data_IF_052840658958
#
_entry.id   IF_052840658958
#
_cell.length_a   1.000
_cell.length_b   1.000
_cell.length_c   1.000
_cell.angle_alpha   90.00
_cell.angle_beta   90.00
_cell.angle_gamma   90.00
#
_symmetry.space_group_name_H-M   'P 1'
#
loop_
_entity.id
_entity.type
_entity.pdbx_description
1 polymer ?
#
# COMPACT_ATOMS: atom_id res chain seq x y z
N UNK A 1 32.87 -7.55 19.14
CA UNK A 1 31.40 -7.32 19.67
C UNK A 1 30.26 -7.54 19.60
N UNK A 2 29.58 -9.36 20.62
CA UNK A 2 28.62 -9.61 19.80
C UNK A 2 27.44 -9.15 20.45
N UNK A 3 26.88 -9.08 19.71
CA UNK A 3 24.66 -8.17 19.84
C UNK A 3 24.64 -8.97 20.83
N UNK A 4 24.31 -8.44 21.71
CA UNK A 4 23.32 -8.93 22.65
C UNK A 4 21.61 -8.51 22.13
N UNK A 5 21.13 -9.83 22.00
CA UNK A 5 19.21 -9.65 21.90
C UNK A 5 19.03 -8.57 23.05
N UNK A 6 18.31 -7.36 22.31
CA UNK A 6 17.60 -6.94 23.30
C UNK A 6 16.25 -7.28 22.69
N UNK A 7 15.33 -7.23 24.32
CA UNK A 7 13.65 -7.51 23.82
C UNK A 7 13.31 -5.98 23.96
N UNK A 8 12.54 -5.76 23.02
CA UNK A 8 11.82 -4.74 22.92
C UNK A 8 10.37 -4.95 23.22
N UNK A 9 10.04 -5.84 23.07
CA UNK A 9 8.82 -6.13 23.88
C UNK A 9 8.64 -7.22 24.62
N UNK A 10 8.15 -6.64 25.83
CA UNK A 10 8.15 -7.97 26.58
C UNK A 10 6.62 -8.35 27.83
N UNK A 11 6.20 -9.26 26.72
CA UNK A 11 4.62 -9.46 27.36
C UNK A 11 3.68 -8.67 27.42
N UNK A 12 3.84 -7.50 26.23
CA UNK A 12 2.93 -6.72 26.18
C UNK A 12 1.43 -7.08 25.00
N UNK A 13 0.38 -7.20 26.19
CA UNK A 13 -0.83 -7.83 25.04
C UNK A 13 -1.70 -6.39 25.25
N UNK A 14 -2.21 -6.43 24.00
CA UNK A 14 -3.22 -5.14 23.38
C UNK A 14 -4.70 -6.19 22.60
N UNK A 15 -5.98 -5.98 22.84
CA UNK A 15 -7.09 -6.23 22.00
C UNK A 15 -7.32 -5.07 21.89
N UNK A 16 -7.69 -4.98 20.41
CA UNK A 16 -8.59 -3.87 19.73
C UNK A 16 -9.99 -3.85 19.33
N UNK A 17 -11.06 -3.55 19.26
CA UNK A 17 -12.26 -3.89 18.65
C UNK A 17 -12.58 -3.42 17.44
N UNK A 18 -13.43 -4.00 17.00
CA UNK A 18 -13.85 -3.17 15.84
C UNK A 18 -14.42 -1.63 15.86
N UNK A 19 -14.16 -0.81 14.97
CA UNK A 19 -15.18 0.62 15.09
C UNK A 19 -13.85 1.57 16.22
N UNK A 20 -13.25 0.75 17.21
CA UNK A 20 -12.68 1.64 18.61
C UNK A 20 -11.20 2.33 17.86
N UNK A 21 -11.31 3.24 18.50
CA UNK A 21 -10.04 4.45 18.36
C UNK A 21 -9.12 4.10 19.76
N UNK A 22 -7.96 3.53 19.57
CA UNK A 22 -7.05 3.12 20.50
C UNK A 22 -5.90 4.14 20.18
N UNK A 23 -5.21 4.73 21.08
CA UNK A 23 -4.32 5.23 21.69
C UNK A 23 -3.03 4.97 22.23
N UNK A 24 -1.84 4.37 21.77
CA UNK A 24 -0.92 3.99 21.94
C UNK A 24 0.01 4.82 22.78
N UNK A 25 0.89 5.62 24.03
CA UNK A 25 1.14 6.17 25.03
C UNK A 25 2.65 5.98 25.25
N UNK A 26 3.75 6.65 25.39
CA UNK A 26 4.89 6.07 26.15
C UNK A 26 5.95 6.96 25.59
N UNK A 27 7.24 6.73 26.61
CA UNK A 27 8.44 7.39 25.82
C UNK A 27 9.06 7.33 24.49
N UNK A 28 9.94 7.57 24.13
CA UNK A 28 10.61 7.12 22.66
C UNK A 28 11.64 5.86 23.00
N UNK A 29 11.45 4.66 22.40
CA UNK A 29 12.34 3.83 22.36
C UNK A 29 11.21 2.60 23.10
N UNK A 30 9.89 2.89 23.62
CA UNK A 30 9.08 2.33 24.46
C UNK A 30 8.75 1.06 23.81
N UNK A 31 9.04 0.96 23.07
CA UNK A 31 8.88 -0.25 21.77
C UNK A 31 7.29 -0.04 21.03
N UNK A 32 6.56 1.05 20.99
CA UNK A 32 5.56 1.49 20.30
C UNK A 32 5.28 1.06 18.84
N UNK A 33 6.18 1.77 18.17
CA UNK A 33 6.42 1.87 16.63
C UNK A 33 6.35 0.02 16.28
N UNK A 34 7.15 -0.73 17.06
CA UNK A 34 7.56 -2.35 16.64
C UNK A 34 6.08 -2.71 16.95
N UNK A 35 5.78 -2.15 18.46
CA UNK A 35 4.21 -2.89 18.43
C UNK A 35 3.48 -2.66 17.15
N UNK A 36 3.29 -1.32 16.51
CA UNK A 36 2.33 -0.97 15.73
C UNK A 36 2.60 -1.61 14.68
N UNK A 37 3.91 -1.91 14.22
CA UNK A 37 4.85 -2.67 13.06
C UNK A 37 4.27 -4.41 12.89
N UNK A 38 4.00 -4.72 14.26
CA UNK A 38 3.59 -6.21 14.59
C UNK A 38 2.08 -6.59 13.77
N UNK A 39 1.37 -4.98 14.74
CA UNK A 39 0.02 -5.37 14.64
C UNK A 39 -0.34 -5.30 12.90
N UNK A 40 0.79 -4.28 11.86
CA UNK A 40 0.26 -3.84 10.71
C UNK A 40 1.18 -5.48 9.56
N UNK A 41 1.58 -6.42 10.24
CA UNK A 41 2.19 -7.32 9.66
C UNK A 41 3.25 -6.78 8.67
N UNK A 42 3.92 -5.60 8.87
CA UNK A 42 5.25 -5.04 8.50
C UNK A 42 6.55 -5.45 9.24
N UNK A 43 6.45 -6.23 10.17
CA UNK A 43 7.67 -6.96 10.80
C UNK A 43 6.50 -8.32 11.35
N UNK A 44 7.42 -9.21 12.26
CA UNK A 44 6.90 -10.74 12.38
C UNK A 44 7.54 -10.69 13.91
N UNK A 45 6.62 -10.83 14.51
CA UNK A 45 7.43 -11.46 15.93
C UNK A 45 8.25 -12.41 16.02
N UNK A 46 9.63 -12.92 17.10
CA UNK A 46 10.60 -13.52 16.93
C UNK A 46 9.80 -15.16 17.23
N UNK A 47 10.36 -16.81 16.54
CA UNK A 47 9.75 -17.34 16.18
C UNK A 47 9.45 -17.92 18.06
N UNK A 48 10.02 -17.91 19.11
CA UNK A 48 9.27 -18.19 20.66
C UNK A 48 8.40 -16.97 21.11
N UNK A 49 8.17 -15.77 20.43
CA UNK A 49 7.60 -14.68 20.51
C UNK A 49 5.71 -15.13 20.75
N UNK A 50 5.31 -13.55 20.69
CA UNK A 50 3.83 -13.84 20.53
C UNK A 50 3.14 -13.68 19.81
N UNK A 51 1.53 -13.88 19.64
CA UNK A 51 0.83 -14.06 18.49
C UNK A 51 -0.20 -12.77 18.01
N UNK A 52 0.21 -12.31 16.70
CA UNK A 52 -0.54 -11.35 16.18
C UNK A 52 -1.61 -12.06 15.69
N UNK A 53 -3.17 -11.35 15.49
CA UNK A 53 -4.62 -12.47 15.36
C UNK A 53 -5.26 -11.33 14.64
N UNK A 54 -6.17 -11.40 13.92
CA UNK A 54 -6.99 -10.79 13.43
C UNK A 54 -8.32 -10.73 12.98
N UNK A 55 -9.29 -11.01 13.70
CA UNK A 55 -10.73 -11.59 13.23
C UNK A 55 -10.90 -13.26 13.24
N UNK A 56 -10.03 -13.69 14.25
CA UNK A 56 -9.92 -15.49 14.55
C UNK A 56 -8.44 -15.75 13.49
N UNK A 57 -7.75 -15.08 12.42
CA UNK A 57 -6.54 -15.09 11.75
C UNK A 57 -5.55 -14.76 11.97
N UNK A 58 -4.45 -15.76 12.84
CA UNK A 58 -3.04 -15.57 12.99
C UNK A 58 -2.28 -15.03 12.12
N UNK A 59 -2.25 -13.68 11.98
CA UNK A 59 -1.36 -12.75 11.15
C UNK A 59 -0.07 -13.12 10.94
N UNK A 60 0.54 -13.77 12.58
CA UNK A 60 1.57 -13.88 12.33
C UNK A 60 2.35 -15.01 11.65
N UNK A 61 1.36 -16.25 11.15
CA UNK A 61 1.55 -17.10 10.67
C UNK A 61 1.47 -16.91 8.98
N UNK A 62 1.13 -15.74 8.64
CA UNK A 62 1.23 -15.26 7.30
C UNK A 62 2.18 -15.27 6.57
N UNK A 63 2.20 -15.81 5.16
CA UNK A 63 3.47 -15.36 4.68
C UNK A 63 2.93 -15.56 2.90
N UNK A 64 3.60 -14.63 2.18
CA UNK A 64 3.62 -14.15 0.88
C UNK A 64 2.07 -13.44 0.20
N UNK A 65 1.35 -14.21 -0.62
CA UNK A 65 0.50 -13.32 -0.81
C UNK A 65 -1.15 -13.20 0.14
N UNK A 66 -0.67 -13.90 1.56
CA UNK A 66 -1.79 -14.11 2.24
C UNK A 66 -1.41 -13.03 3.32
N UNK A 67 -0.35 -12.73 3.48
CA UNK A 67 0.35 -10.99 4.50
C UNK A 67 0.51 -10.14 3.75
N UNK A 68 0.61 -9.76 2.07
CA UNK A 68 -0.13 -9.13 1.03
C UNK A 68 -1.47 -8.21 1.35
N UNK A 69 -2.34 -9.40 1.43
CA UNK A 69 -3.74 -9.61 0.94
C UNK A 69 -3.87 -8.69 2.70
N UNK A 70 -3.98 -9.22 3.54
CA UNK A 70 -4.20 -8.48 4.85
C UNK A 70 -3.57 -7.05 4.89
N UNK A 71 -2.15 -6.72 4.45
CA UNK A 71 -1.70 -5.68 4.35
C UNK A 71 -2.46 -4.43 3.16
N UNK A 72 -3.10 -4.88 2.18
CA UNK A 72 -3.43 -4.27 1.28
C UNK A 72 -4.90 -3.70 1.59
N UNK A 73 -5.79 -4.55 1.85
CA UNK A 73 -7.32 -4.88 2.76
C UNK A 73 -7.22 -4.78 3.90
N UNK A 74 -7.14 -5.27 4.50
CA UNK A 74 -7.52 -5.06 6.00
C UNK A 74 -7.01 -3.69 6.64
N UNK A 75 -5.56 -3.17 6.40
CA UNK A 75 -4.64 -2.29 7.26
C UNK A 75 -4.45 -0.93 6.08
N UNK A 76 -4.52 0.33 6.90
CA UNK A 76 -4.29 2.02 6.17
C UNK A 76 -2.62 2.21 7.45
N UNK A 77 -1.58 2.44 6.59
CA UNK A 77 -0.34 2.60 7.30
C UNK A 77 -0.08 4.23 7.19
N UNK A 78 0.02 4.57 7.93
CA UNK A 78 0.66 6.01 8.28
C UNK A 78 1.89 6.48 9.08
N UNK A 79 2.85 6.20 8.55
CA UNK A 79 4.14 6.69 8.87
C UNK A 79 4.37 7.79 9.63
N UNK A 80 5.10 8.29 10.64
CA UNK A 80 5.59 9.33 11.24
C UNK A 80 6.45 10.84 9.96
N UNK A 81 7.24 9.91 9.53
CA UNK A 81 7.26 10.46 7.71
C UNK A 81 6.77 10.29 6.66
N UNK A 82 6.03 11.47 5.32
CA UNK A 82 5.42 10.95 4.33
C UNK A 82 5.48 9.46 4.03
N UNK A 83 6.71 9.57 3.81
CA UNK A 83 7.15 8.34 2.71
C UNK A 83 6.38 8.78 1.89
N UNK A 84 6.30 9.68 1.18
CA UNK A 84 5.91 10.02 -0.29
C UNK A 84 6.75 9.46 -1.41
N UNK A 85 6.12 9.30 -2.47
CA UNK A 85 7.37 8.82 -3.79
C UNK A 85 7.69 10.03 -4.22
N UNK A 86 8.97 10.94 -4.56
CA UNK A 86 8.79 11.90 -5.01
C UNK A 86 8.35 12.50 -6.17
N UNK A 87 9.03 11.20 -7.36
CA UNK A 87 8.70 11.31 -8.64
C UNK A 87 6.62 10.99 -8.77
N UNK A 88 6.72 10.84 -8.20
CA UNK A 88 4.99 10.54 -8.39
C UNK A 88 3.72 12.36 -7.89
N UNK A 89 2.54 11.70 -8.48
CA UNK A 89 2.31 12.73 -7.96
C UNK A 89 0.97 13.12 -6.51
N UNK A 90 0.24 13.47 -6.15
CA UNK A 90 -0.65 13.79 -5.37
C UNK A 90 -1.61 12.17 -5.29
N UNK A 91 -2.12 12.74 -6.74
CA UNK A 91 -3.14 11.45 -7.00
C UNK A 91 -2.36 10.48 -7.01
N UNK A 92 -1.01 9.99 -7.87
CA UNK A 92 -0.40 8.36 -8.00
C UNK A 92 -0.24 7.82 -6.48
N UNK A 93 0.53 8.88 -5.59
CA UNK A 93 0.56 8.71 -4.10
C UNK A 93 -0.59 7.74 -3.82
N UNK A 94 -1.44 8.72 -3.99
CA UNK A 94 -2.70 8.29 -3.22
C UNK A 94 -3.24 6.86 -3.41
N UNK A 95 -3.33 6.54 -4.76
CA UNK A 95 -3.71 5.74 -5.53
C UNK A 95 -2.61 3.81 -5.41
N UNK A 96 -1.19 4.60 -5.23
CA UNK A 96 -0.97 3.11 -4.79
C UNK A 96 -1.34 1.92 -4.35
N UNK A 97 -2.05 1.66 -3.34
CA UNK A 97 -2.88 0.38 -2.73
C UNK A 97 -3.32 -0.14 -3.81
N UNK A 98 -4.23 0.97 -4.50
CA UNK A 98 -5.22 0.23 -5.78
C UNK A 98 -4.47 -0.54 -6.82
N UNK A 99 -3.38 -0.14 -7.17
CA UNK A 99 -2.41 -0.29 -7.91
C UNK A 99 -1.72 -1.77 -8.00
N UNK A 100 -1.90 -2.36 -6.76
CA UNK A 100 -1.22 -3.61 -6.33
C UNK A 100 -2.01 -4.87 -6.66
N UNK A 101 -2.08 -5.19 -7.46
CA UNK A 101 -2.18 -6.71 -7.97
C UNK A 101 -2.66 -7.79 -6.87
N UNK A 102 -3.88 -8.23 -7.10
CA UNK A 102 -3.76 -9.34 -6.34
C UNK A 102 -3.52 -10.54 -5.78
N UNK A 103 -2.45 -10.56 -7.36
CA UNK A 103 -2.00 -12.13 -7.30
C UNK A 103 -0.69 -11.79 -8.71
N UNK A 104 0.29 -12.75 -8.31
CA UNK A 104 1.32 -12.57 -8.65
C UNK A 104 1.08 -13.38 -10.42
N UNK A 105 1.44 -12.80 -11.10
CA UNK A 105 1.10 -12.83 -13.02
C UNK A 105 2.50 -14.60 -12.92
N UNK A 106 1.28 -15.13 -13.72
CA UNK A 106 2.37 -16.41 -13.61
C UNK A 106 3.45 -16.30 -15.26
N UNK A 107 4.86 -16.99 -14.13
CA UNK A 107 5.99 -16.41 -15.11
C UNK A 107 5.81 -16.78 -16.86
N UNK A 108 4.92 -17.86 -16.91
CA UNK A 108 5.10 -18.45 -17.97
C UNK A 108 4.28 -17.16 -19.36
N UNK A 109 3.55 -16.22 -18.97
CA UNK A 109 3.06 -15.63 -19.69
C UNK A 109 3.13 -14.86 -21.10
N UNK A 110 4.46 -14.31 -20.42
CA UNK A 110 5.14 -13.29 -21.48
C UNK A 110 6.11 -14.79 -22.41
N UNK A 111 6.43 -16.26 -21.86
CA UNK A 111 7.28 -17.20 -22.93
C UNK A 111 5.78 -17.24 -23.89
N UNK A 112 4.32 -17.78 -23.57
CA UNK A 112 3.57 -17.99 -24.20
C UNK A 112 3.54 -16.77 -25.73
N UNK A 113 3.72 -15.81 -24.92
CA UNK A 113 3.27 -14.52 -26.01
C UNK A 113 4.41 -14.70 -27.13
N UNK A 114 5.42 -14.77 -26.34
CA UNK A 114 6.75 -14.74 -27.61
C UNK A 114 6.43 -15.88 -28.19
N UNK A 115 6.39 -17.61 -28.11
CA UNK A 115 6.10 -18.96 -28.51
C UNK A 115 5.15 -18.21 -29.68
N UNK A 116 4.19 -17.87 -29.34
CA UNK A 116 2.79 -17.50 -30.38
C UNK A 116 3.35 -16.53 -31.80
N UNK A 117 3.73 -15.36 -31.22
CA UNK A 117 4.70 -14.60 -31.81
C UNK A 117 5.26 -15.39 -33.19
N UNK A 118 6.69 -16.08 -32.57
CA UNK A 118 7.71 -16.63 -33.13
C UNK A 118 6.29 -17.96 -34.47
N UNK A 119 5.89 -18.65 -33.72
CA UNK A 119 5.03 -19.00 -34.73
C UNK A 119 4.31 -18.44 -35.45
N UNK A 120 3.64 -16.88 -35.51
CA UNK A 120 3.15 -16.49 -36.39
C UNK A 120 3.98 -15.95 -37.26
N UNK A 121 5.20 -14.91 -36.67
CA UNK A 121 6.77 -14.92 -37.23
C UNK A 121 7.07 -15.79 -39.06
N UNK A 122 7.15 -16.89 -38.11
CA UNK A 122 7.73 -18.63 -39.15
C UNK A 122 6.85 -18.14 -40.19
N UNK A 123 5.54 -18.52 -40.13
CA UNK A 123 4.63 -18.58 -41.31
C UNK A 123 4.89 -17.54 -42.26
N UNK A 124 4.51 -16.36 -41.72
CA UNK A 124 4.33 -15.72 -42.57
C UNK A 124 6.03 -15.31 -43.45
N UNK A 125 6.85 -15.18 -42.33
CA UNK A 125 8.35 -15.59 -43.09
C UNK A 125 8.49 -16.72 -44.30
N UNK A 126 8.25 -17.88 -44.07
CA UNK A 126 7.80 -18.81 -45.10
C UNK A 126 6.96 -18.78 -46.48
N UNK A 127 5.71 -18.12 -46.25
CA UNK A 127 4.90 -17.84 -46.93
C UNK A 127 5.54 -16.53 -48.25
N UNK A 128 5.67 -15.21 -47.37
CA UNK A 128 6.12 -14.32 -48.07
C UNK A 128 7.60 -14.48 -48.61
N UNK A 129 8.54 -15.31 -48.31
CA UNK A 129 9.56 -15.79 -49.13
C UNK A 129 9.17 -16.75 -50.39
N UNK A 130 8.24 -17.96 -50.30
CA UNK A 130 7.80 -18.04 -51.23
C UNK A 130 7.08 -17.75 -52.57
N UNK A 131 6.48 -16.45 -51.80
CA UNK A 131 5.94 -15.60 -52.54
C UNK A 131 6.92 -15.01 -53.64
N UNK A 132 7.96 -14.56 -52.63
CA UNK A 132 8.70 -13.26 -52.91
C UNK A 132 10.33 -14.32 -54.22
N UNK A 133 10.43 -15.14 -53.87
CA UNK A 133 11.08 -16.18 -54.35
C UNK A 133 10.79 -16.39 -55.41
N UNK A 134 11.77 -16.22 -56.58
CA UNK A 134 11.49 -17.24 -58.02
C UNK A 134 12.02 -18.71 -57.74
N UNK A 135 10.85 -19.52 -58.20
CA UNK A 135 10.85 -21.08 -58.18
C UNK A 135 12.29 -20.90 -58.94
N UNK A 136 13.11 -21.72 -58.63
CA UNK A 136 14.77 -21.82 -59.38
C UNK A 136 15.75 -23.05 -59.07
N UNK A 137 15.57 -23.13 -57.89
CA UNK A 137 16.98 -24.01 -56.90
C UNK A 137 17.04 -24.95 -56.09
N UNK A 138 18.05 -25.49 -56.11
CA UNK A 138 18.13 -26.48 -55.12
C UNK A 138 18.44 -25.73 -53.64
N UNK A 139 18.46 -24.84 -53.15
CA UNK A 139 18.88 -24.13 -52.54
C UNK A 139 17.38 -22.88 -51.81
N UNK A 140 16.56 -23.16 -52.32
CA UNK A 140 15.25 -22.05 -52.14
C UNK A 140 14.53 -22.65 -50.69
N UNK A 141 14.98 -24.01 -50.56
CA UNK A 141 14.59 -24.82 -49.14
C UNK A 141 15.18 -24.29 -48.20
N UNK A 142 16.47 -24.16 -48.45
CA UNK A 142 17.64 -23.53 -47.09
C UNK A 142 17.43 -22.29 -46.55
N UNK A 143 17.11 -21.18 -47.44
CA UNK A 143 16.75 -20.20 -47.96
C UNK A 143 15.31 -19.56 -46.84
N UNK A 144 14.54 -20.46 -47.59
CA UNK A 144 13.08 -20.21 -46.69
C UNK A 144 13.29 -20.64 -45.61
N UNK A 145 13.53 -21.65 -45.27
CA UNK A 145 14.14 -21.76 -43.82
C UNK A 145 14.78 -20.38 -42.44
N UNK A 146 15.91 -20.10 -43.41
CA UNK A 146 16.74 -19.03 -42.34
C UNK A 146 15.73 -17.82 -42.88
N UNK A 147 14.79 -17.67 -43.85
CA UNK A 147 13.63 -16.22 -43.88
C UNK A 147 12.64 -16.64 -42.08
N UNK A 148 12.08 -18.04 -42.12
CA UNK A 148 11.29 -18.67 -41.76
C UNK A 148 11.79 -18.23 -40.19
N UNK A 149 12.97 -18.64 -40.00
CA UNK A 149 13.60 -18.51 -38.91
C UNK A 149 13.98 -17.15 -37.79
N UNK A 150 14.12 -15.99 -39.35
CA UNK A 150 14.93 -14.38 -38.98
C UNK A 150 13.36 -14.19 -38.77
N UNK A 151 12.49 -14.11 -38.84
CA UNK A 151 11.00 -13.97 -38.76
C UNK A 151 10.16 -14.66 -37.66
N UNK A 152 10.54 -15.82 -37.31
CA UNK A 152 10.01 -15.92 -35.92
C UNK A 152 10.94 -15.02 -35.12
N UNK A 153 12.06 -14.61 -35.20
CA UNK A 153 13.07 -13.86 -33.90
C UNK A 153 12.02 -13.00 -33.45
N UNK A 154 11.86 -12.23 -34.95
CA UNK A 154 11.01 -10.88 -35.09
C UNK A 154 9.38 -10.65 -34.61
N UNK A 155 8.66 -11.74 -34.94
CA UNK A 155 7.35 -12.63 -34.42
C UNK A 155 7.54 -12.93 -32.75
N UNK A 156 8.43 -13.33 -32.33
CA UNK A 156 8.25 -13.33 -30.93
C UNK A 156 8.97 -12.27 -29.98
N UNK A 157 9.96 -11.14 -30.53
CA UNK A 157 10.02 -9.74 -30.35
C UNK A 157 8.54 -9.28 -29.77
N UNK A 158 7.77 -8.89 -31.00
CA UNK A 158 6.56 -8.28 -31.13
C UNK A 158 5.64 -9.48 -30.31
N UNK A 159 5.44 -10.79 -30.53
CA UNK A 159 5.03 -11.02 -29.57
C UNK A 159 4.74 -10.65 -27.97
N UNK A 160 5.82 -10.40 -27.64
CA UNK A 160 6.69 -9.91 -26.07
C UNK A 160 5.81 -8.53 -25.96
N UNK A 161 6.09 -7.86 -27.15
CA UNK A 161 6.40 -6.34 -27.11
C UNK A 161 4.49 -5.72 -27.18
N UNK A 162 3.51 -6.84 -27.49
CA UNK A 162 2.12 -6.70 -27.77
C UNK A 162 1.67 -6.98 -26.26
N UNK A 163 2.11 -8.24 -25.65
CA UNK A 163 1.82 -8.69 -24.36
C UNK A 163 2.19 -7.26 -23.28
N UNK A 164 3.43 -6.79 -23.14
CA UNK A 164 3.95 -6.02 -21.95
C UNK A 164 2.58 -4.68 -22.43
N UNK A 165 2.13 -3.94 -23.65
CA UNK A 165 1.48 -3.01 -24.07
C UNK A 165 -0.02 -3.43 -23.74
N UNK A 166 -0.93 -4.71 -23.79
CA UNK A 166 -1.64 -5.19 -23.56
C UNK A 166 -1.84 -5.53 -21.88
N UNK A 167 -0.87 -5.80 -21.42
CA UNK A 167 -0.90 -5.62 -19.92
C UNK A 167 -0.98 -3.91 -19.09
N UNK A 168 -0.06 -3.03 -19.67
CA UNK A 168 -0.74 -1.69 -19.29
C UNK A 168 -1.85 -1.22 -19.29
N UNK A 169 -2.14 -1.89 -20.68
CA UNK A 169 -4.13 -1.06 -21.36
C UNK A 169 -4.74 -2.09 -19.75
N UNK A 170 -4.61 -3.32 -20.32
CA UNK A 170 -5.91 -3.88 -18.93
C UNK A 170 -5.49 -3.34 -17.56
N UNK A 171 -4.33 -3.20 -17.01
CA UNK A 171 -4.20 -2.60 -15.82
C UNK A 171 -4.31 -1.62 -15.35
N UNK A 172 -4.46 -0.42 -16.95
CA UNK A 172 -5.01 1.07 -16.61
C UNK A 172 -6.47 1.06 -16.73
N UNK A 173 -7.48 0.05 -17.69
CA UNK A 173 -8.40 0.07 -17.27
C UNK A 173 -8.82 -0.49 -15.59
N UNK A 174 -8.54 -1.37 -15.76
CA UNK A 174 -8.82 -1.79 -14.48
C UNK A 174 -9.13 -0.93 -13.44
N UNK A 175 -8.12 -0.03 -13.03
CA UNK A 175 -7.85 1.18 -12.34
C UNK A 175 -8.97 1.87 -12.52
N UNK A 176 -9.39 2.02 -13.66
CA UNK A 176 -10.43 3.43 -13.81
C UNK A 176 -11.86 2.42 -13.76
N UNK A 177 -11.84 1.45 -13.49
CA UNK A 177 -13.16 0.96 -12.98
C UNK A 177 -13.70 0.47 -11.72
N UNK A 178 -12.03 0.35 -11.13
CA UNK A 178 -11.58 0.25 -9.61
C UNK A 178 -13.13 1.54 -8.60
N UNK A 179 -13.46 0.83 -8.12
CA UNK A 179 -14.32 1.61 -7.16
C UNK A 179 -13.68 2.58 -5.82
N UNK A 180 -12.04 1.85 -5.55
CA UNK A 180 -11.20 2.30 -4.70
C UNK A 180 -10.79 3.34 -5.33
N UNK A 181 -10.21 3.43 -6.53
CA UNK A 181 -9.81 4.65 -7.26
C UNK A 181 -10.81 5.82 -7.34
N UNK A 182 -12.11 5.75 -7.40
CA UNK A 182 -12.85 6.45 -7.02
C UNK A 182 -12.93 7.23 -5.96
N UNK A 183 -13.17 6.56 -4.72
CA UNK A 183 -13.34 6.78 -3.07
C UNK A 183 -11.80 7.01 -2.98
N UNK A 184 -10.87 6.96 -2.92
CA UNK A 184 -9.39 7.49 -3.10
C UNK A 184 -9.53 9.13 -3.38
N UNK A 185 -10.06 9.63 -4.72
CA UNK A 185 -10.09 10.57 -5.26
C UNK A 185 -11.14 11.33 -4.50
N UNK A 186 -12.32 10.81 -4.06
CA UNK A 186 -13.16 11.75 -2.86
C UNK A 186 -12.67 11.65 -1.59
N UNK A 187 -11.72 10.92 -1.08
CA UNK A 187 -10.61 11.45 0.05
C UNK A 187 -9.69 12.52 0.28
N UNK A 188 -9.39 12.42 -1.24
CA UNK A 188 -8.54 13.67 -1.48
C UNK A 188 -9.08 14.76 -1.45
N UNK A 189 -10.73 14.71 -1.94
CA UNK A 189 -11.54 16.21 -1.92
C UNK A 189 -11.61 16.35 -0.66
N UNK A 190 -11.94 15.78 0.84
CA UNK A 190 -12.62 16.10 1.36
C UNK A 190 -11.58 16.31 2.07
N UNK A 191 -10.36 15.84 2.21
CA UNK A 191 -9.31 16.67 2.50
C UNK A 191 -8.12 17.48 1.64
N UNK A 192 -9.31 18.69 0.51
CA UNK A 192 -9.17 19.55 0.51
C UNK A 192 -8.01 19.66 -0.77
N UNK A 193 -7.30 18.71 -1.26
CA UNK A 193 -6.62 18.26 -2.46
C UNK A 193 -6.64 18.18 -3.61
N UNK A 194 -8.02 18.38 -4.15
CA UNK A 194 -8.40 18.83 -5.10
C UNK A 194 -7.51 19.63 -6.21
N UNK A 195 -7.13 20.64 -6.15
CA UNK A 195 -6.41 21.39 -6.51
C UNK A 195 -4.78 21.13 -6.54
N UNK A 196 -4.69 19.99 -6.32
CA UNK A 196 -3.28 19.57 -5.64
C UNK A 196 -2.75 18.47 -6.31
N UNK A 197 -4.08 17.60 -7.16
CA UNK A 197 -3.69 16.30 -7.71
C UNK A 197 -2.46 15.90 -8.90
N UNK A 198 -2.03 16.81 -9.53
CA UNK A 198 -0.72 16.83 -10.09
C UNK A 198 0.16 17.27 -9.61
N UNK A 199 -0.08 17.59 -8.60
CA UNK A 199 1.46 18.51 -7.88
C UNK A 199 2.49 17.11 -7.05
N UNK A 200 3.77 17.51 -7.33
CA UNK A 200 4.69 16.18 -6.63
C UNK A 200 4.82 16.50 -4.83
N UNK A 201 5.25 15.67 -4.67
CA UNK A 201 5.59 16.19 -2.57
C UNK A 201 6.43 17.18 -2.82
N UNK A 202 7.58 17.29 -3.14
CA UNK A 202 8.25 18.42 -3.20
C UNK A 202 7.36 19.92 -3.33
N UNK A 203 6.74 20.48 -3.50
CA UNK A 203 5.54 21.10 -4.07
C UNK A 203 4.67 21.37 -2.91
N UNK A 204 4.44 20.69 -1.98
CA UNK A 204 3.36 20.46 -1.23
C UNK A 204 3.71 21.22 0.81
N UNK A 205 2.98 21.79 1.36
CA UNK A 205 3.19 21.76 2.75
C UNK A 205 3.28 20.39 3.24
N UNK A 206 4.08 20.73 4.64
CA UNK A 206 3.67 19.41 5.68
C UNK A 206 2.40 19.16 5.71
N UNK A 207 1.63 19.64 6.02
CA UNK A 207 0.20 18.95 5.90
C UNK A 207 -0.65 18.53 5.15
N UNK A 208 -0.26 19.02 3.67
CA UNK A 208 -0.55 18.67 2.23
C UNK A 208 0.12 17.21 2.10
N UNK A 209 1.14 17.46 2.70
CA UNK A 209 2.12 15.76 2.64
C UNK A 209 1.71 14.79 3.20
N UNK A 210 0.99 15.02 4.42
CA UNK A 210 0.65 14.55 5.34
C UNK A 210 -0.63 13.79 4.79
N UNK A 211 -1.49 15.13 4.66
CA UNK A 211 -3.41 14.47 4.17
C UNK A 211 -3.11 13.55 2.63
N UNK A 212 -1.86 14.04 2.12
CA UNK A 212 -1.60 12.61 1.10
C UNK A 212 -1.17 11.32 1.48
N UNK A 213 -0.38 11.21 2.21
CA UNK A 213 -0.11 9.94 3.07
C UNK A 213 -1.36 9.33 3.43
N UNK A 214 -2.55 10.23 4.32
CA UNK A 214 -3.44 9.79 4.86
C UNK A 214 -4.47 9.21 3.86
N UNK A 215 -4.36 9.72 2.70
CA UNK A 215 -5.32 9.52 1.71
C UNK A 215 -4.99 8.12 0.72
N UNK A 216 -3.53 8.02 1.05
CA UNK A 216 -2.82 6.70 0.69
C UNK A 216 -3.41 5.28 1.25
N UNK A 217 -3.13 5.63 2.80
CA UNK A 217 -3.73 4.91 3.54
C UNK A 217 -5.10 4.48 3.52
N UNK A 218 -5.46 5.45 3.17
CA UNK A 218 -7.10 5.02 3.28
C UNK A 218 -7.70 4.48 2.01
N UNK A 219 -6.99 4.24 0.54
CA UNK A 219 -7.14 4.25 -0.79
C UNK A 219 -7.96 3.37 -1.22
N UNK A 220 -7.97 2.17 0.01
CA UNK A 220 -8.72 0.49 -0.60
C UNK A 220 -9.56 0.45 0.87
N UNK A 221 -10.22 1.52 1.51
CA UNK A 221 -10.89 1.52 2.13
C UNK A 221 -10.41 0.14 3.75
N UNK A 222 -9.54 0.98 3.89
CA UNK A 222 -8.84 -0.70 5.06
C UNK A 222 -10.29 -0.56 6.03
N UNK A 223 -10.03 -1.38 6.86
CA UNK A 223 -10.74 -2.04 8.14
C UNK A 223 -9.90 -0.99 9.20
N UNK A 224 -8.84 -1.17 9.07
CA UNK A 224 -7.64 -0.79 10.60
C UNK A 224 -6.75 0.53 10.04
N UNK A 225 -6.49 1.79 10.27
CA UNK A 225 -5.98 2.69 10.43
C UNK A 225 -4.80 2.55 11.56
N UNK A 226 -3.52 2.24 10.88
CA UNK A 226 -2.58 2.12 11.59
C UNK A 226 -2.01 3.50 11.70
N UNK A 227 -1.68 4.65 12.72
CA UNK A 227 -1.11 5.72 12.71
C UNK A 227 0.34 5.91 13.08
N UNK A 228 1.54 6.04 13.15
CA UNK A 228 2.33 6.23 13.71
C UNK A 228 3.16 7.69 13.97
N UNK A 229 2.45 8.40 14.85
CA UNK A 229 3.02 9.85 15.17
C UNK A 229 2.61 10.53 13.86
N UNK A 230 1.12 10.66 13.54
CA UNK A 230 0.76 11.23 12.43
C UNK A 230 0.49 12.76 12.14
N UNK A 231 0.98 13.26 13.14
CA UNK A 231 0.90 14.48 13.60
C UNK A 231 2.03 15.10 14.20
N UNK A 232 2.75 14.57 14.54
CA UNK A 232 4.50 14.29 14.68
C UNK A 232 5.47 15.86 14.49
N UNK A 233 5.43 15.57 13.41
CA UNK A 233 6.02 16.81 12.20
C UNK A 233 4.81 18.01 11.59
N UNK A 234 4.05 18.09 12.30
CA UNK A 234 3.01 19.55 12.02
C UNK A 234 2.77 20.46 13.27
N UNK A 235 2.41 22.05 12.63
CA UNK A 235 2.33 22.73 14.03
C UNK A 235 0.69 22.60 14.51
N UNK A 236 0.49 22.83 15.63
CA UNK A 236 -0.42 22.26 16.22
C UNK A 236 -1.97 22.67 15.69
N UNK A 237 -2.40 23.52 14.83
CA UNK A 237 -3.45 24.17 13.92
C UNK A 237 -3.79 22.54 13.19
N UNK A 238 -2.43 22.62 12.07
CA UNK A 238 -2.56 21.79 11.42
C UNK A 238 -3.05 19.86 11.35
N UNK A 239 -1.95 19.83 12.59
CA UNK A 239 -2.18 18.97 13.09
C UNK A 239 -3.82 18.29 13.77
N UNK A 240 -4.19 19.49 14.42
CA UNK A 240 -5.62 19.44 14.88
C UNK A 240 -6.73 19.28 13.65
N UNK A 241 -6.57 20.10 12.67
CA UNK A 241 -7.32 19.69 11.42
C UNK A 241 -7.06 18.25 10.95
N UNK A 242 -6.00 17.42 10.93
CA UNK A 242 -5.68 16.08 10.92
C UNK A 242 -6.19 15.19 11.49
N UNK A 243 -6.33 15.49 13.07
CA UNK A 243 -7.11 14.43 13.58
C UNK A 243 -8.85 14.89 13.89
N UNK A 244 -9.14 15.66 13.26
CA UNK A 244 -10.77 15.85 13.27
C UNK A 244 -11.29 15.14 11.81
N UNK A 245 -10.11 15.17 11.15
CA UNK A 245 -10.49 14.35 9.64
C UNK A 245 -10.71 12.82 9.98
N UNK A 246 -9.47 12.37 10.59
CA UNK A 246 -9.55 10.81 11.04
C UNK A 246 -11.13 10.58 12.26
N UNK A 247 -11.02 11.66 12.77
CA UNK A 247 -12.40 11.57 13.88
C UNK A 247 -13.59 11.53 12.92
N UNK A 248 -14.18 11.76 12.02
CA UNK A 248 -14.67 12.01 11.03
C UNK A 248 -14.58 10.49 9.97
N UNK A 249 -13.43 9.70 9.79
CA UNK A 249 -13.36 8.84 9.18
C UNK A 249 -13.75 7.67 10.58
N UNK A 250 -13.66 7.72 11.46
CA UNK A 250 -13.52 6.74 12.80
C UNK A 250 -15.07 6.60 13.18
N UNK A 251 -15.59 7.92 13.58
CA UNK A 251 -17.43 8.06 13.66
C UNK A 251 -18.15 7.20 12.13
N UNK A 252 -17.61 6.89 10.75
CA UNK A 252 -18.17 6.65 10.34
C UNK A 252 -17.85 4.94 10.31
N UNK A 253 -16.91 4.60 11.15
CA UNK A 253 -16.85 2.82 11.33
C UNK A 253 -15.48 2.53 11.44
N UNK A 254 -14.52 3.27 10.81
CA UNK A 254 -13.26 3.22 10.83
C UNK A 254 -12.52 2.72 12.04
N UNK A 255 -11.78 1.40 12.64
CA UNK A 255 -10.87 1.46 13.55
C UNK A 255 -9.53 2.08 13.59
N UNK A 256 -9.03 2.79 14.67
CA UNK A 256 -7.70 3.34 14.70
C UNK A 256 -7.12 2.77 15.41
N UNK A 257 -5.58 2.83 15.26
CA UNK A 257 -5.01 2.65 16.14
C UNK A 257 -3.70 3.33 16.12
N UNK A 258 -3.40 4.63 17.06
CA UNK A 258 -2.42 5.50 16.93
C UNK A 258 -1.37 5.72 18.09
N UNK A 259 -0.16 5.49 17.53
CA UNK A 259 0.77 5.73 18.02
C UNK A 259 1.00 7.38 18.54
N UNK A 260 1.53 7.87 19.82
CA UNK A 260 1.55 8.88 19.43
C UNK A 260 2.32 9.46 21.58
N UNK A 261 3.42 10.26 21.53
CA UNK A 261 3.46 10.87 23.09
C UNK A 261 2.80 11.91 23.30
N UNK A 262 2.40 12.66 22.46
CA UNK A 262 1.21 13.59 22.81
C UNK A 262 -0.14 13.35 23.55
N UNK A 263 -0.47 14.09 25.24
CA UNK A 263 -1.53 13.02 25.27
C UNK A 263 -2.67 14.06 24.81
N UNK A 264 -2.47 15.44 24.66
CA UNK A 264 -3.74 15.92 23.73
C UNK A 264 -3.87 15.21 22.26
N UNK A 265 -3.07 14.60 21.56
CA UNK A 265 -3.53 14.01 20.36
C UNK A 265 -4.06 12.18 20.59
N UNK A 266 -3.70 11.63 22.36
CA UNK A 266 -4.20 10.63 22.98
C UNK A 266 -5.78 11.11 23.23
N UNK A 267 -6.41 12.16 23.54
CA UNK A 267 -7.93 12.43 23.57
C UNK A 267 -8.44 12.52 22.86
N UNK A 268 -8.28 12.29 21.51
CA UNK A 268 -9.09 11.32 20.63
C UNK A 268 -9.39 10.39 20.38
N UNK A 269 -9.03 9.61 21.19
CA UNK A 269 -9.34 7.87 20.68
C UNK A 269 -9.97 7.43 22.34
N UNK A 270 -10.76 6.81 22.03
CA UNK A 270 -11.55 6.07 22.98
C UNK A 270 -10.93 6.01 23.95
N UNK A 271 -9.99 5.14 23.75
CA UNK A 271 -8.82 4.40 24.72
C UNK A 271 -8.11 4.63 24.77
N UNK A 272 -7.06 5.00 25.56
CA UNK A 272 -5.55 4.72 26.23
C UNK A 272 -4.61 3.76 26.36
N UNK A 273 -3.87 3.36 25.96
CA UNK A 273 -2.73 2.34 26.22
C UNK A 273 -1.23 2.64 26.55
N UNK A 274 -0.54 2.66 27.58
CA UNK A 274 0.44 3.41 28.07
C UNK A 274 1.87 2.40 27.96
N UNK A 275 2.71 2.06 27.51
CA UNK A 275 3.87 1.58 27.17
C UNK A 275 5.11 2.12 27.66
N UNK A 276 5.67 1.35 28.50
CA UNK A 276 7.07 1.56 29.20
C UNK A 276 7.77 0.33 29.27
N UNK A 277 9.32 0.66 28.72
CA UNK A 277 10.28 -0.62 28.60
C UNK A 277 9.66 -1.78 28.10
N UNK A 278 8.42 -1.79 26.69
CA UNK A 278 8.03 -2.86 26.13
C UNK A 278 6.68 -3.85 26.67
N UNK A 279 6.24 -3.51 27.69
CA UNK A 279 5.08 -3.28 28.25
C UNK A 279 3.84 -2.89 28.75
N UNK A 280 2.89 -3.01 28.51
CA UNK A 280 1.59 -2.60 28.84
C UNK A 280 1.37 -2.19 30.60
N UNK A 281 1.42 -0.85 30.80
CA UNK A 281 1.15 -0.15 32.06
C UNK A 281 0.18 0.10 32.81
N UNK A 282 -0.56 0.80 31.45
CA UNK A 282 -2.26 1.58 31.88
C UNK A 282 -3.06 1.22 30.35
N UNK A 283 -4.11 0.66 30.42
CA UNK A 283 -4.85 0.72 29.82
C UNK A 283 -6.64 1.05 29.98
N UNK A 284 -6.84 2.23 30.05
CA UNK A 284 -7.89 3.03 30.18
C UNK A 284 -8.73 3.60 29.45
N UNK A 285 -10.44 3.53 29.60
CA UNK A 285 -10.90 4.40 28.97
C UNK A 285 -10.38 5.92 28.94
N UNK A 286 -10.56 6.70 27.82
CA UNK A 286 -10.27 8.17 27.51
C UNK A 286 -11.60 8.66 28.55
N UNK A 287 -11.53 9.43 29.54
CA UNK A 287 -11.94 10.36 29.84
C UNK A 287 -12.70 11.25 29.08
N UNK A 288 -14.20 11.65 28.45
CA UNK A 288 -14.75 12.74 27.69
C UNK A 288 -13.90 13.88 28.22
N UNK A 289 -12.88 14.50 27.54
CA UNK A 289 -12.17 15.74 27.24
C UNK A 289 -13.64 16.99 27.54
N UNK A 290 -13.06 18.40 28.34
CA UNK A 290 -14.23 18.99 29.08
C UNK A 290 -14.46 19.26 27.38
N UNK A 291 -15.94 19.47 26.75
CA UNK A 291 -16.65 19.84 25.87
C UNK A 291 -16.07 21.01 25.57
N UNK A 292 -15.60 21.68 24.85
CA UNK A 292 -15.63 23.18 24.59
C UNK A 292 -16.57 23.76 24.13
N UNK A 293 -17.13 24.13 25.30
CA UNK A 293 -18.77 25.50 25.20
C UNK A 293 -18.17 26.64 24.36
N UNK A 294 -17.89 26.55 23.38
CA UNK A 294 -17.56 27.85 22.91
C UNK A 294 -16.95 27.92 21.21
N UNK A 295 -17.64 28.58 20.34
CA UNK A 295 -18.20 30.02 20.18
C UNK A 295 -19.20 29.50 19.28
N UNK A 296 -20.62 29.42 19.74
CA UNK A 296 -21.96 30.47 19.20
C UNK A 296 -21.33 31.30 18.63
N UNK A 297 -21.23 32.09 17.36
CA UNK A 297 -21.48 33.64 17.14
C UNK A 297 -22.21 33.51 15.71
#
# INVERSE_FOLDING_TARGET
MGSVPVQVLKDASIEVRDGEWLAILGASGSGKSTLLHLLGGLDLPDPDGGVVSHRGRTVSSLRGAGLNRYRNRDIGFVFQFYHLLPELSVLENAMLPCMVPPSRMRASLPLVSAAAGATIGALAGWFLGDVALPAADAATPTMLGVIAATWAVVGAALGVLCFQIIRVVVDRMRLKSDSSATETRRTLEDFGLLHRLKHRPSQLSGGERQRTAIARALGNEPRILLADEPTGNLDANTGREILDLLKKRHDSGLTIVMVTHDPKVAAYADRVVRIEDGRVLEDVPTEPGPRDHGQSS
#
